data_IF_566791922650
#
_entry.id   IF_566791922650
#
_cell.length_a   1.000
_cell.length_b   1.000
_cell.length_c   1.000
_cell.angle_alpha   90.00
_cell.angle_beta   90.00
_cell.angle_gamma   90.00
#
_symmetry.space_group_name_H-M   'P 1'
#
loop_
_entity.id
_entity.type
_entity.pdbx_description
1 polymer ?
#
# COMPACT_ATOMS: atom_id res chain seq x y z
N UNK A 1 -28.38 -15.19 57.54
CA UNK A 1 -28.18 -15.47 55.69
C UNK A 1 -26.95 -14.51 55.61
N UNK A 2 -25.55 -15.08 56.08
CA UNK A 2 -24.19 -13.95 55.63
C UNK A 2 -24.05 -13.71 54.46
N UNK A 3 -23.46 -13.24 53.05
CA UNK A 3 -22.84 -13.29 52.14
C UNK A 3 -21.56 -12.62 52.32
N UNK A 4 -20.65 -13.89 51.89
CA UNK A 4 -19.64 -13.17 52.25
C UNK A 4 -19.29 -13.19 50.45
N UNK A 5 -18.73 -11.59 50.08
CA UNK A 5 -18.03 -11.58 49.13
C UNK A 5 -16.64 -11.50 49.48
N UNK A 6 -16.11 -12.53 48.32
CA UNK A 6 -14.75 -12.89 48.40
C UNK A 6 -14.24 -11.57 47.27
N UNK A 7 -13.56 -10.79 47.82
CA UNK A 7 -12.70 -9.95 46.78
C UNK A 7 -11.50 -10.76 45.99
N UNK A 8 -11.79 -11.15 45.34
CA UNK A 8 -10.52 -11.47 44.25
C UNK A 8 -9.75 -10.43 43.77
N UNK A 9 -8.19 -10.06 44.65
CA UNK A 9 -6.93 -9.25 44.58
C UNK A 9 -6.59 -10.16 43.28
N UNK A 10 -6.72 -9.83 41.77
CA UNK A 10 -6.20 -10.39 40.83
C UNK A 10 -4.78 -8.75 41.05
N UNK A 11 -3.62 -10.05 41.17
CA UNK A 11 -1.93 -9.70 40.57
C UNK A 11 -2.00 -8.87 39.52
N UNK A 12 -1.86 -7.52 39.12
CA UNK A 12 -1.25 -7.25 38.28
C UNK A 12 0.14 -7.07 38.78
N UNK A 13 0.42 -8.07 37.62
CA UNK A 13 1.85 -8.18 37.58
C UNK A 13 2.53 -7.44 36.21
N UNK A 14 2.58 -5.92 36.80
CA UNK A 14 3.58 -5.23 36.16
C UNK A 14 5.42 -6.36 35.59
N UNK A 15 5.22 -6.87 34.61
CA UNK A 15 6.06 -7.12 33.76
C UNK A 15 6.52 -5.75 33.21
N UNK A 16 7.68 -5.66 33.56
CA UNK A 16 8.74 -4.92 32.68
C UNK A 16 8.95 -5.61 31.61
N UNK A 17 8.86 -4.75 30.67
CA UNK A 17 9.24 -6.00 29.62
C UNK A 17 10.20 -5.81 28.98
N UNK A 18 11.14 -6.27 29.02
CA UNK A 18 12.33 -6.89 28.52
C UNK A 18 12.85 -6.01 27.25
N UNK A 19 13.55 -5.39 26.49
CA UNK A 19 13.65 -4.91 25.39
C UNK A 19 13.36 -5.98 24.19
N UNK A 20 12.42 -5.87 23.41
CA UNK A 20 12.21 -7.10 22.03
C UNK A 20 13.98 -6.28 21.29
N UNK A 21 14.11 -7.42 21.06
CA UNK A 21 15.50 -7.52 20.08
C UNK A 21 14.80 -7.71 19.07
N UNK A 22 15.57 -6.56 17.74
CA UNK A 22 14.75 -6.47 16.48
C UNK A 22 15.86 -5.98 15.34
N UNK A 23 15.99 -7.36 14.40
CA UNK A 23 16.87 -7.12 13.56
C UNK A 23 16.23 -6.56 12.52
N UNK A 24 17.01 -5.92 11.08
CA UNK A 24 16.48 -5.19 10.26
C UNK A 24 15.17 -6.60 9.53
N UNK A 25 15.94 -7.39 9.48
CA UNK A 25 14.93 -8.51 8.73
C UNK A 25 13.56 -8.79 9.31
N UNK A 26 13.89 -9.09 10.78
CA UNK A 26 12.60 -9.32 11.41
C UNK A 26 11.61 -7.95 11.76
N UNK A 27 11.95 -6.78 11.41
CA UNK A 27 11.18 -5.79 11.21
C UNK A 27 10.60 -5.26 10.06
N UNK A 28 10.98 -6.02 8.95
CA UNK A 28 10.63 -6.19 7.70
C UNK A 28 9.20 -6.91 7.62
N UNK A 29 9.79 -8.29 7.95
CA UNK A 29 8.82 -9.83 7.74
C UNK A 29 7.91 -9.04 9.08
N UNK A 30 8.20 -8.39 9.98
CA UNK A 30 6.62 -8.18 10.89
C UNK A 30 5.65 -6.90 10.20
N UNK A 31 6.29 -5.88 9.61
CA UNK A 31 5.74 -5.28 8.85
C UNK A 31 5.00 -5.37 8.13
N UNK A 32 4.94 -6.57 6.90
CA UNK A 32 4.79 -7.54 5.99
C UNK A 32 3.30 -8.17 6.47
N UNK A 33 3.64 -8.82 7.67
CA UNK A 33 2.77 -9.86 8.48
C UNK A 33 1.75 -8.40 9.00
N UNK A 34 2.16 -7.75 9.36
CA UNK A 34 1.18 -7.35 10.28
C UNK A 34 0.03 -5.70 10.19
N UNK A 35 1.27 -5.11 9.14
CA UNK A 35 0.80 -3.69 8.36
C UNK A 35 -0.87 -3.98 7.94
N UNK A 36 -1.47 -2.66 8.11
CA UNK A 36 -3.26 -2.47 7.94
C UNK A 36 -3.17 -1.74 6.83
N UNK A 37 -1.73 -1.41 6.03
CA UNK A 37 -1.65 -0.50 4.26
C UNK A 37 -1.40 -2.22 3.73
N UNK A 38 -0.60 -2.96 4.10
CA UNK A 38 -0.83 -4.31 3.62
C UNK A 38 -1.74 -5.51 3.21
N UNK A 39 -2.71 -5.13 4.29
CA UNK A 39 -3.42 -5.83 4.46
C UNK A 39 -4.56 -5.14 3.37
N UNK A 40 -4.97 -3.28 3.54
CA UNK A 40 -5.79 -3.27 2.55
C UNK A 40 -5.41 -3.45 1.22
N UNK A 41 -4.33 -3.10 0.36
CA UNK A 41 -3.82 -3.62 -0.48
C UNK A 41 -4.31 -5.04 -1.14
N UNK A 42 -4.13 -6.24 0.14
CA UNK A 42 -4.18 -7.40 -0.49
C UNK A 42 -6.05 -7.07 -0.33
N UNK A 43 -6.86 -6.68 0.15
CA UNK A 43 -8.60 -6.68 0.38
C UNK A 43 -8.54 -5.82 -1.61
N UNK A 44 -8.04 -4.91 -1.91
CA UNK A 44 -7.72 -4.71 -3.30
C UNK A 44 -7.69 -5.61 -4.52
N UNK A 45 -6.69 -6.50 -4.55
CA UNK A 45 -6.30 -7.57 -4.96
C UNK A 45 -7.79 -8.41 -4.98
N UNK A 46 -8.13 -9.36 -3.68
CA UNK A 46 -9.27 -9.77 -3.94
C UNK A 46 -10.72 -9.21 -4.48
N UNK A 47 -10.53 -7.87 -4.21
CA UNK A 47 -12.15 -7.46 -4.62
C UNK A 47 -11.71 -7.56 -6.57
N UNK A 48 -10.98 -6.97 -7.27
CA UNK A 48 -10.47 -7.13 -8.41
C UNK A 48 -10.34 -8.23 -8.89
N UNK A 49 -10.02 -9.25 -8.04
CA UNK A 49 -10.12 -10.57 -8.42
C UNK A 49 -11.70 -11.22 -8.98
N UNK A 50 -12.53 -10.93 -7.78
CA UNK A 50 -13.83 -11.34 -7.68
C UNK A 50 -15.16 -10.20 -8.24
N UNK A 51 -14.05 -8.95 -8.91
CA UNK A 51 -14.91 -8.60 -10.30
C UNK A 51 -14.75 -9.43 -10.99
N UNK A 52 -13.47 -9.51 -11.27
CA UNK A 52 -13.30 -10.58 -12.71
C UNK A 52 -13.69 -11.75 -12.73
N UNK A 53 -14.00 -12.25 -12.13
CA UNK A 53 -14.70 -13.74 -11.75
C UNK A 53 -16.43 -13.52 -11.85
N UNK A 54 -16.71 -12.19 -11.19
CA UNK A 54 -18.39 -11.60 -11.79
C UNK A 54 -18.39 -11.42 -13.44
N UNK A 55 -17.09 -10.79 -13.81
CA UNK A 55 -17.06 -10.44 -15.58
C UNK A 55 -17.21 -11.52 -16.00
N UNK A 56 -16.44 -12.78 -15.43
CA UNK A 56 -16.48 -14.16 -16.60
C UNK A 56 -17.65 -14.86 -16.08
N UNK A 57 -18.62 -14.87 -15.00
CA UNK A 57 -20.01 -15.04 -14.80
C UNK A 57 -20.85 -14.86 -15.78
N UNK A 58 -21.13 -13.61 -16.17
CA UNK A 58 -21.67 -12.82 -17.17
C UNK A 58 -21.52 -13.46 -18.48
N UNK A 59 -20.64 -14.28 -19.13
CA UNK A 59 -20.68 -14.77 -19.94
C UNK A 59 -21.33 -16.39 -20.40
N UNK A 60 -21.83 -16.94 -19.11
CA UNK A 60 -22.32 -17.84 -18.80
C UNK A 60 -23.92 -17.62 -18.80
N UNK A 61 -24.84 -18.44 -18.78
CA UNK A 61 -25.99 -18.73 -18.96
C UNK A 61 -26.59 -17.79 -17.33
N UNK A 62 -27.67 -17.56 -17.29
CA UNK A 62 -28.66 -16.85 -16.00
C UNK A 62 -29.68 -17.37 -15.72
N UNK A 63 -30.00 -17.92 -14.97
CA UNK A 63 -31.30 -18.26 -14.05
C UNK A 63 -32.19 -17.53 -13.27
N UNK A 64 -33.05 -17.23 -14.30
CA UNK A 64 -34.22 -15.96 -12.93
C UNK A 64 -35.20 -16.80 -13.10
N UNK A 65 -35.96 -16.77 -11.86
CA UNK A 65 -36.88 -17.01 -11.00
C UNK A 65 -37.92 -15.68 -10.59
N UNK A 66 -39.01 -15.75 -11.31
CA UNK A 66 -40.24 -14.28 -10.95
C UNK A 66 -41.60 -14.71 -10.75
N UNK A 67 -41.87 -14.49 -9.79
CA UNK A 67 -43.36 -14.60 -9.56
C UNK A 67 -44.09 -13.32 -9.14
N UNK A 68 -45.87 -12.75 -9.07
CA UNK A 68 -46.36 -11.80 -9.24
C UNK A 68 -47.50 -12.72 -8.80
N UNK A 69 -48.40 -11.46 -8.00
CA UNK A 69 -49.97 -11.83 -8.19
C UNK A 69 -50.66 -10.19 -8.21
N UNK A 70 -51.45 -10.35 -9.22
CA UNK A 70 -52.39 -9.38 -9.62
C UNK A 70 -54.01 -9.57 -9.28
N UNK A 71 -54.85 -8.98 -8.81
CA UNK A 71 -55.75 -8.65 -8.81
C UNK A 71 -56.57 -7.80 -9.70
N UNK A 72 -57.15 -8.09 -10.55
CA UNK A 72 -57.96 -7.35 -11.90
C UNK A 72 -58.94 -6.62 -11.22
N UNK A 73 -59.48 -5.57 -11.56
CA UNK A 73 -60.87 -4.68 -11.80
C UNK A 73 -61.55 -5.87 -12.02
N UNK A 74 -62.99 -5.43 -11.87
CA UNK A 74 -63.89 -6.20 -12.77
C UNK A 74 -63.95 -5.85 -14.43
N UNK A 75 -63.44 -6.74 -15.28
CA UNK A 75 -63.91 -6.42 -16.58
C UNK A 75 -65.07 -7.23 -17.29
N UNK A 76 -65.56 -6.90 -18.38
CA UNK A 76 -66.51 -7.74 -19.18
C UNK A 76 -65.79 -8.49 -19.80
N UNK A 77 -66.53 -10.12 -19.76
CA UNK A 77 -66.17 -10.99 -19.94
C UNK A 77 -66.28 -11.24 -21.60
N UNK A 78 -65.64 -12.34 -22.25
CA UNK A 78 -65.66 -12.66 -23.64
C UNK A 78 -67.05 -13.48 -23.94
N UNK A 79 -68.00 -12.67 -24.55
CA UNK A 79 -69.12 -13.40 -24.54
C UNK A 79 -69.51 -13.02 -26.02
N UNK A 80 -70.77 -13.70 -26.47
CA UNK A 80 -71.52 -13.92 -27.47
C UNK A 80 -73.02 -13.18 -27.49
N UNK A 81 -73.25 -12.10 -28.04
CA UNK A 81 -74.33 -11.73 -27.06
C UNK A 81 -76.04 -12.49 -27.53
N UNK A 82 -77.06 -12.29 -26.61
CA UNK A 82 -78.38 -12.98 -26.71
C UNK A 82 -78.95 -13.02 -28.45
N UNK A 83 -79.39 -13.96 -28.64
CA UNK A 83 -79.92 -14.42 -30.27
C UNK A 83 -78.67 -14.44 -31.51
N UNK A 84 -77.66 -14.34 -31.22
CA UNK A 84 -77.03 -14.22 -32.28
C UNK A 84 -76.67 -16.03 -32.99
N UNK A 85 -76.47 -16.96 -31.91
CA UNK A 85 -76.72 -18.29 -32.03
C UNK A 85 -78.10 -18.84 -32.03
N UNK A 86 -79.49 -18.06 -31.57
CA UNK A 86 -80.66 -18.81 -31.60
C UNK A 86 -80.90 -19.16 -30.18
N UNK A 87 -79.96 -18.46 -29.13
CA UNK A 87 -80.03 -18.57 -27.77
C UNK A 87 -80.25 -17.55 -26.97
N UNK A 88 -81.70 -17.57 -26.07
CA UNK A 88 -82.09 -16.18 -25.79
C UNK A 88 -80.89 -15.38 -24.61
N UNK A 89 -79.84 -16.33 -24.08
CA UNK A 89 -79.10 -15.65 -23.10
C UNK A 89 -77.57 -15.24 -23.26
N UNK A 90 -76.64 -14.41 -23.20
CA UNK A 90 -75.62 -14.09 -23.28
C UNK A 90 -74.61 -15.53 -23.42
N UNK A 91 -73.75 -16.50 -24.57
CA UNK A 91 -73.23 -17.54 -24.31
C UNK A 91 -71.58 -16.77 -24.03
N UNK A 92 -70.89 -16.83 -22.62
CA UNK A 92 -69.85 -16.76 -21.99
C UNK A 92 -68.98 -17.68 -22.48
N UNK A 93 -68.14 -16.92 -23.62
CA UNK A 93 -66.91 -18.28 -24.53
C UNK A 93 -66.09 -18.54 -23.06
N UNK A 94 -65.48 -17.18 -22.91
CA UNK A 94 -64.28 -17.20 -22.14
C UNK A 94 -64.30 -16.37 -21.04
N UNK A 95 -64.15 -17.27 -19.33
CA UNK A 95 -64.52 -16.94 -17.94
C UNK A 95 -63.63 -15.40 -17.95
N UNK A 96 -64.01 -14.41 -17.12
CA UNK A 96 -63.04 -13.29 -16.81
C UNK A 96 -62.09 -14.39 -15.23
N UNK A 97 -61.24 -14.13 -15.14
CA UNK A 97 -60.57 -14.88 -13.48
C UNK A 97 -59.94 -12.84 -13.39
N UNK A 98 -60.50 -12.54 -12.44
CA UNK A 98 -59.74 -11.70 -11.36
C UNK A 98 -58.73 -11.79 -10.57
N UNK A 99 -58.51 -13.22 -10.13
CA UNK A 99 -56.89 -13.32 -9.15
C UNK A 99 -56.03 -13.96 -10.32
N UNK A 100 -55.06 -13.10 -10.41
CA UNK A 100 -54.29 -13.41 -11.65
C UNK A 100 -52.66 -13.99 -10.38
N UNK A 101 -51.85 -15.24 -10.75
CA UNK A 101 -50.80 -15.59 -10.37
C UNK A 101 -50.22 -16.15 -11.71
N UNK A 102 -48.48 -15.29 -11.33
CA UNK A 102 -47.99 -15.72 -12.38
C UNK A 102 -46.38 -16.04 -11.84
N UNK A 103 -45.74 -17.68 -12.59
CA UNK A 103 -44.69 -18.03 -12.13
C UNK A 103 -43.90 -18.24 -13.94
N UNK A 104 -42.63 -17.51 -13.23
CA UNK A 104 -41.72 -17.65 -14.80
C UNK A 104 -40.29 -18.11 -14.24
N UNK A 105 -39.98 -19.24 -14.80
CA UNK A 105 -38.20 -19.53 -15.03
C UNK A 105 -37.80 -18.84 -16.14
N UNK A 106 -36.74 -18.20 -15.99
CA UNK A 106 -35.74 -17.55 -17.14
C UNK A 106 -34.49 -18.21 -17.45
N UNK A 107 -34.26 -18.95 -18.26
CA UNK A 107 -33.30 -19.06 -18.62
C UNK A 107 -32.46 -18.36 -19.97
N UNK A 108 -31.33 -17.13 -19.73
CA UNK A 108 -30.84 -16.86 -20.99
C UNK A 108 -29.63 -17.04 -20.79
N UNK A 109 -29.27 -17.36 -21.73
CA UNK A 109 -27.19 -17.34 -22.50
C UNK A 109 -27.24 -16.66 -23.86
N UNK A 110 -25.85 -15.46 -23.29
CA UNK A 110 -25.58 -14.29 -24.62
C UNK A 110 -24.96 -15.55 -25.44
N UNK A 111 -24.86 -15.89 -26.37
CA UNK A 111 -24.39 -16.26 -27.82
C UNK A 111 -23.53 -15.77 -28.57
N UNK A 112 -23.60 -14.21 -28.80
CA UNK A 112 -23.27 -13.31 -28.95
C UNK A 112 -23.33 -11.45 -28.71
N UNK A 113 -22.17 -11.28 -28.04
CA UNK A 113 -23.08 -9.77 -27.91
C UNK A 113 -21.54 -9.25 -28.72
N UNK A 114 -21.23 -9.06 -30.00
CA UNK A 114 -20.17 -7.99 -30.40
C UNK A 114 -18.66 -8.15 -29.62
N UNK A 115 -18.48 -9.35 -29.22
CA UNK A 115 -17.28 -9.18 -28.55
C UNK A 115 -17.51 -8.63 -27.11
N UNK A 116 -18.50 -8.01 -26.29
CA UNK A 116 -18.69 -6.82 -25.70
C UNK A 116 -18.20 -7.16 -24.17
N UNK A 117 -19.05 -8.81 -23.71
CA UNK A 117 -18.90 -9.32 -22.51
C UNK A 117 -17.65 -9.88 -22.60
N UNK A 118 -16.95 -10.40 -23.56
CA UNK A 118 -15.71 -11.08 -23.66
C UNK A 118 -14.39 -10.14 -23.25
N UNK A 119 -14.84 -8.94 -23.84
CA UNK A 119 -13.77 -8.14 -23.72
C UNK A 119 -13.89 -7.14 -22.56
N UNK A 120 -15.23 -7.30 -21.48
CA UNK A 120 -14.97 -6.41 -20.54
C UNK A 120 -14.60 -8.11 -19.48
N UNK A 121 -14.75 -9.06 -19.74
CA UNK A 121 -13.96 -10.02 -18.57
C UNK A 121 -12.70 -9.84 -18.76
N UNK A 122 -11.89 -9.63 -20.13
CA UNK A 122 -10.80 -9.77 -20.20
C UNK A 122 -9.87 -8.39 -19.72
N UNK A 123 -10.96 -7.09 -19.72
CA UNK A 123 -10.38 -5.99 -19.23
C UNK A 123 -10.42 -5.77 -17.66
N UNK A 124 -11.26 -6.76 -16.81
CA UNK A 124 -11.11 -7.19 -15.49
C UNK A 124 -10.61 -8.05 -15.23
N UNK A 125 -9.85 -9.12 -15.96
CA UNK A 125 -8.70 -10.02 -15.43
C UNK A 125 -7.18 -9.23 -15.73
N UNK A 126 -6.88 -8.53 -16.38
CA UNK A 126 -5.95 -7.15 -16.26
C UNK A 126 -5.97 -6.45 -15.27
N UNK A 127 -6.59 -5.72 -14.83
CA UNK A 127 -7.24 -5.14 -13.59
C UNK A 127 -6.76 -6.06 -12.85
N UNK A 128 -6.92 -6.87 -12.09
CA UNK A 128 -6.73 -8.07 -11.48
C UNK A 128 -5.03 -7.72 -11.32
N UNK A 129 -5.05 -8.47 -12.51
CA UNK A 129 -3.32 -8.54 -12.87
C UNK A 129 -2.41 -7.09 -12.37
N UNK A 130 -2.97 -6.20 -12.54
CA UNK A 130 -2.63 -4.66 -12.50
C UNK A 130 -3.10 -4.90 -10.69
N UNK A 131 -3.87 -5.24 -9.62
CA UNK A 131 -3.85 -4.69 -8.40
C UNK A 131 -2.82 -5.99 -8.24
N UNK A 132 -2.67 -7.09 -8.14
CA UNK A 132 -1.63 -8.18 -7.91
C UNK A 132 0.08 -7.07 -7.92
N UNK A 133 -0.09 -6.54 -9.06
CA UNK A 133 1.40 -5.93 -9.37
C UNK A 133 1.67 -4.79 -8.28
N UNK A 134 0.52 -3.51 -7.89
CA UNK A 134 0.02 -2.71 -7.05
C UNK A 134 0.36 -3.40 -5.66
N UNK A 135 -0.25 -4.09 -5.58
CA UNK A 135 0.14 -5.25 -3.71
C UNK A 135 1.56 -5.26 -4.18
N UNK A 136 2.30 -6.19 -5.08
CA UNK A 136 4.49 -6.13 -4.94
C UNK A 136 4.33 -5.23 -4.79
N UNK A 137 4.26 -3.88 -5.21
CA UNK A 137 4.74 -2.42 -5.65
C UNK A 137 4.69 -2.13 -3.82
N UNK A 138 3.23 -2.32 -3.09
CA UNK A 138 3.05 -1.77 -1.67
C UNK A 138 3.52 -1.92 -0.69
N UNK A 139 4.33 -3.50 -1.28
CA UNK A 139 5.08 -4.45 -0.35
C UNK A 139 6.97 -4.26 -0.45
N UNK A 140 7.06 -3.82 -1.46
CA UNK A 140 8.69 -2.89 -1.74
C UNK A 140 8.72 -1.38 -1.25
N UNK A 141 7.39 -0.80 -1.06
CA UNK A 141 7.42 0.55 -0.60
C UNK A 141 7.47 0.25 0.81
N UNK A 142 6.65 -0.41 1.16
CA UNK A 142 6.52 -0.92 2.79
C UNK A 142 7.75 -1.55 3.60
N UNK A 143 8.32 -1.76 2.68
CA UNK A 143 9.94 -2.55 3.00
C UNK A 143 10.74 -1.34 3.26
N UNK A 144 11.12 -0.34 2.26
CA UNK A 144 11.59 0.54 2.22
C UNK A 144 11.45 1.38 3.47
N UNK A 145 10.37 1.59 3.70
CA UNK A 145 9.41 2.61 4.65
C UNK A 145 10.09 2.04 5.89
N UNK A 146 9.65 0.98 6.29
CA UNK A 146 10.74 0.23 7.71
C UNK A 146 12.07 0.48 7.92
N UNK A 147 12.44 -0.34 6.67
CA UNK A 147 14.23 -0.23 6.59
C UNK A 147 14.83 1.70 6.68
N UNK A 148 13.73 2.84 6.42
CA UNK A 148 13.99 4.06 6.87
C UNK A 148 13.92 4.47 8.16
N UNK A 149 12.64 3.88 8.45
CA UNK A 149 12.40 3.99 10.08
C UNK A 149 13.28 3.36 11.13
N UNK A 150 13.81 1.60 10.89
CA UNK A 150 15.07 1.63 11.53
C UNK A 150 16.18 2.01 11.57
N UNK A 151 16.63 2.62 10.43
CA UNK A 151 18.07 3.18 10.16
C UNK A 151 17.87 4.70 11.29
N UNK A 152 16.39 5.45 10.70
CA UNK A 152 16.41 6.59 11.65
C UNK A 152 16.45 6.42 13.11
N UNK A 153 15.84 5.37 13.53
CA UNK A 153 15.83 4.98 15.10
C UNK A 153 17.33 4.50 15.59
N UNK A 154 17.96 3.96 14.59
CA UNK A 154 19.57 3.62 14.62
C UNK A 154 20.61 4.61 14.98
N UNK A 155 20.66 5.57 13.84
CA UNK A 155 20.89 7.14 13.99
C UNK A 155 20.82 8.15 15.48
N UNK A 156 19.42 7.70 15.92
CA UNK A 156 18.51 8.85 17.05
C UNK A 156 19.10 7.79 18.44
N UNK A 157 19.73 6.76 18.28
CA UNK A 157 20.10 5.83 19.44
C UNK A 157 21.35 6.07 19.57
N UNK A 158 22.23 6.33 18.27
CA UNK A 158 23.83 6.66 18.65
C UNK A 158 24.00 8.40 18.76
N UNK A 159 22.90 8.91 18.16
CA UNK A 159 22.91 10.71 18.54
C UNK A 159 23.03 10.68 20.14
N UNK A 160 21.87 9.89 20.59
CA UNK A 160 21.57 10.07 22.08
C UNK A 160 22.78 9.80 23.11
N UNK A 161 23.51 8.79 22.47
CA UNK A 161 24.63 7.98 22.79
C UNK A 161 25.78 9.46 22.91
N UNK A 162 26.06 9.62 22.20
CA UNK A 162 27.06 10.89 21.88
C UNK A 162 26.32 11.64 22.54
N UNK A 163 25.58 12.33 22.79
CA UNK A 163 25.10 13.10 23.68
C UNK A 163 25.31 13.08 24.85
N UNK A 164 25.20 11.41 25.59
CA UNK A 164 25.07 11.44 26.98
C UNK A 164 26.59 11.47 27.28
N UNK A 165 27.44 10.85 26.25
CA UNK A 165 28.81 11.26 26.33
C UNK A 165 29.70 12.25 26.34
N UNK A 166 29.12 13.57 25.82
CA UNK A 166 29.35 14.89 25.97
C UNK A 166 29.06 15.16 27.33
N UNK A 167 27.53 15.15 27.71
CA UNK A 167 27.61 15.71 28.43
C UNK A 167 28.51 15.17 29.72
N UNK A 168 28.82 14.37 29.73
CA UNK A 168 29.63 13.47 30.78
C UNK A 168 31.27 14.18 30.78
N UNK A 169 31.93 14.16 29.61
CA UNK A 169 33.05 14.94 29.25
C UNK A 169 33.11 16.63 29.68
N UNK A 170 31.70 16.81 29.97
CA UNK A 170 31.94 18.74 29.71
C UNK A 170 31.69 18.32 31.85
N UNK A 171 31.28 17.54 32.53
CA UNK A 171 31.29 17.48 33.74
C UNK A 171 32.62 17.17 34.22
N UNK A 172 32.98 16.57 33.26
CA UNK A 172 34.61 15.96 34.18
C UNK A 172 35.16 17.69 33.71
N UNK A 173 35.15 18.54 32.75
CA UNK A 173 35.78 19.28 32.51
C UNK A 173 35.61 20.88 33.73
N UNK A 174 34.49 20.40 34.09
CA UNK A 174 33.53 21.24 34.61
C UNK A 174 34.87 21.64 36.12
N UNK A 175 35.09 19.91 36.54
CA UNK A 175 35.65 19.46 37.31
C UNK A 175 36.86 19.82 37.65
N UNK A 176 37.61 19.23 36.40
CA UNK A 176 38.96 19.69 36.32
C UNK A 176 39.38 21.62 36.71
N UNK A 177 38.15 21.98 35.59
CA UNK A 177 38.60 23.68 35.86
C UNK A 177 38.21 24.60 36.99
N UNK A 178 37.47 23.54 38.05
CA UNK A 178 37.12 24.57 39.41
C UNK A 178 38.54 23.61 40.35
N UNK A 179 39.48 22.55 39.90
CA UNK A 179 40.35 22.92 40.69
C UNK A 179 41.74 23.19 40.23
N UNK A 180 41.55 23.88 38.72
CA UNK A 180 42.77 24.60 38.43
C UNK A 180 42.01 25.78 38.91
N UNK A 181 41.37 26.50 38.73
CA UNK A 181 40.89 27.61 39.55
C UNK A 181 41.21 27.59 40.88
N UNK A 182 40.84 26.39 41.91
CA UNK A 182 41.27 26.92 43.43
C UNK A 182 43.02 26.98 43.37
N UNK A 183 44.03 26.18 42.42
CA UNK A 183 45.39 26.28 42.52
C UNK A 183 45.70 27.88 41.92
N UNK A 184 44.80 28.45 41.34
CA UNK A 184 45.14 29.86 40.62
C UNK A 184 45.41 29.49 39.16
N UNK A 185 45.33 28.53 38.44
CA UNK A 185 45.59 28.36 36.85
C UNK A 185 44.95 28.30 35.82
N UNK A 186 43.25 28.71 36.39
CA UNK A 186 42.27 28.57 35.69
C UNK A 186 41.61 29.86 36.58
N UNK A 187 40.60 31.02 35.54
CA UNK A 187 39.68 31.83 35.65
C UNK A 187 38.56 31.76 36.06
N UNK A 188 37.52 32.52 36.53
CA UNK A 188 36.14 32.65 36.81
C UNK A 188 35.61 32.55 35.76
N UNK A 189 36.43 32.94 34.65
CA UNK A 189 35.13 33.42 33.25
C UNK A 189 35.59 31.59 32.46
N UNK A 190 36.77 31.06 32.81
CA UNK A 190 36.98 29.47 32.10
C UNK A 190 36.20 28.64 32.58
N UNK A 191 35.75 28.51 33.97
CA UNK A 191 34.81 27.94 34.66
C UNK A 191 33.17 27.98 33.67
N UNK A 192 32.83 29.45 33.51
CA UNK A 192 31.23 29.85 33.25
C UNK A 192 31.28 29.35 31.72
N UNK A 193 32.06 29.48 31.14
CA UNK A 193 32.28 29.13 29.70
C UNK A 193 31.99 27.60 29.57
N UNK A 194 32.36 26.75 30.63
CA UNK A 194 31.99 25.54 30.19
C UNK A 194 30.72 25.09 31.03
N UNK A 195 30.28 25.81 32.05
CA UNK A 195 29.06 25.88 32.76
C UNK A 195 27.82 26.38 31.53
N UNK A 196 28.39 27.05 30.88
CA UNK A 196 27.34 27.64 29.91
C UNK A 196 27.55 26.72 28.61
N UNK A 197 28.19 25.93 28.40
CA UNK A 197 28.78 24.67 27.20
C UNK A 197 27.90 23.51 27.88
N UNK A 198 28.13 22.95 29.10
CA UNK A 198 27.62 21.64 29.82
C UNK A 198 25.99 22.12 29.66
N UNK A 199 25.35 23.34 30.00
CA UNK A 199 23.95 23.52 29.91
C UNK A 199 23.63 23.75 28.73
N UNK A 200 23.88 24.13 27.73
CA UNK A 200 23.69 23.96 26.12
C UNK A 200 23.64 22.06 25.71
N UNK A 201 25.02 21.29 26.28
CA UNK A 201 24.62 20.02 25.84
C UNK A 201 23.67 19.13 26.35
N UNK A 202 23.16 19.27 27.76
CA UNK A 202 22.24 18.88 28.46
C UNK A 202 21.04 18.97 28.03
N UNK A 203 20.68 20.16 27.07
CA UNK A 203 19.46 20.93 26.23
C UNK A 203 19.50 20.25 25.07
N UNK A 204 20.65 19.88 24.51
CA UNK A 204 20.49 18.85 23.07
C UNK A 204 20.30 17.31 24.00
N UNK A 205 20.97 17.20 24.42
CA UNK A 205 20.62 15.57 25.38
C UNK A 205 18.79 15.48 25.62
N UNK A 206 18.48 16.35 26.03
CA UNK A 206 16.81 15.98 26.15
C UNK A 206 16.07 16.60 24.70
N UNK A 207 17.06 16.57 24.04
CA UNK A 207 16.05 16.59 22.54
C UNK A 207 16.49 15.10 21.96
N UNK A 208 17.57 14.33 22.37
CA UNK A 208 17.81 13.58 22.07
C UNK A 208 17.52 12.36 21.98
N UNK A 209 16.88 12.49 23.78
CA UNK A 209 15.77 11.73 24.42
C UNK A 209 14.67 11.30 23.82
N UNK A 210 14.14 12.38 23.62
CA UNK A 210 12.52 12.74 22.68
C UNK A 210 12.77 12.17 21.51
N UNK A 211 14.03 12.42 20.04
CA UNK A 211 13.70 11.95 19.21
C UNK A 211 14.29 10.79 19.58
N UNK A 212 14.98 9.56 20.20
CA UNK A 212 14.74 8.45 19.94
C UNK A 212 13.25 8.10 20.65
N UNK A 213 12.48 8.14 21.69
CA UNK A 213 11.29 7.76 21.73
C UNK A 213 10.33 8.30 20.56
N UNK A 214 10.40 9.49 19.73
CA UNK A 214 9.58 9.40 18.51
C UNK A 214 9.60 8.54 17.11
N UNK A 215 11.26 8.34 16.88
CA UNK A 215 11.83 7.60 16.25
C UNK A 215 11.15 5.87 16.51
N UNK A 216 11.36 5.45 17.68
CA UNK A 216 10.68 4.35 18.17
C UNK A 216 9.30 3.89 17.88
N UNK A 217 8.33 4.79 18.48
CA UNK A 217 6.71 4.98 18.19
C UNK A 217 6.86 4.83 16.69
N UNK A 218 7.35 5.62 15.86
CA UNK A 218 7.12 5.43 14.49
C UNK A 218 7.70 4.02 13.52
N UNK A 219 9.13 3.66 14.27
CA UNK A 219 8.86 2.39 13.82
C UNK A 219 7.68 0.97 14.02
N UNK A 220 7.62 1.49 15.76
CA UNK A 220 6.37 0.06 15.97
C UNK A 220 5.10 0.94 15.36
N UNK A 221 4.84 1.62 14.67
CA UNK A 221 3.61 2.28 14.14
C UNK A 221 3.59 1.40 12.85
N UNK A 222 4.86 1.36 11.78
CA UNK A 222 4.80 1.09 10.82
C UNK A 222 4.89 -0.13 10.55
N UNK A 223 5.76 -0.99 11.55
CA UNK A 223 5.60 -2.60 11.55
C UNK A 223 4.01 -3.37 12.58
N UNK A 224 3.07 -2.09 12.81
CA UNK A 224 2.36 -2.83 12.93
C UNK A 224 2.11 -3.32 14.90
N UNK A 225 3.00 -2.95 16.01
CA UNK A 225 3.16 -3.00 17.09
C UNK A 225 2.58 -1.76 17.87
N UNK A 226 2.25 -2.10 19.42
CA UNK A 226 1.34 -1.18 19.76
C UNK A 226 2.97 0.05 20.56
N UNK A 227 2.31 1.15 19.92
CA UNK A 227 3.34 2.60 19.90
C UNK A 227 4.52 2.67 20.84
N UNK A 228 4.35 1.78 22.37
CA UNK A 228 5.29 1.56 23.34
C UNK A 228 5.92 0.70 24.02
N UNK A 229 6.05 -0.15 23.05
CA UNK A 229 7.44 -1.40 23.06
C UNK A 229 8.71 -0.50 22.66
N UNK A 230 8.84 -1.19 23.59
CA UNK A 230 10.38 -0.83 23.62
C UNK A 230 11.22 -2.40 22.79
N UNK A 231 12.02 -1.42 22.09
CA UNK A 231 12.99 -1.94 20.94
C UNK A 231 14.48 -2.27 21.01
N UNK A 232 14.90 -3.02 21.29
CA UNK A 232 16.86 -3.41 20.81
C UNK A 232 17.12 -3.19 19.62
N UNK A 233 17.56 -2.65 19.20
CA UNK A 233 18.53 -3.31 17.62
C UNK A 233 19.13 -3.43 17.67
N UNK A 234 19.20 -4.52 16.55
CA UNK A 234 20.06 -5.08 16.67
C UNK A 234 21.61 -5.47 15.55
N UNK A 235 21.07 -4.96 14.37
CA UNK A 235 21.46 -4.32 13.04
C UNK A 235 22.25 -3.51 13.31
N UNK A 236 23.67 -3.38 12.86
CA UNK A 236 23.96 -1.76 12.68
C UNK A 236 24.87 -2.25 10.76
N UNK A 237 24.51 -0.57 10.57
CA UNK A 237 25.25 -0.43 9.28
C UNK A 237 26.59 -0.89 8.81
N UNK A 238 26.65 -1.18 8.05
CA UNK A 238 28.25 -2.07 7.65
C UNK A 238 29.48 -0.93 7.13
N UNK A 239 30.43 -0.76 7.78
CA UNK A 239 31.33 -0.17 7.37
C UNK A 239 32.32 -0.87 6.01
N UNK A 240 32.49 -2.07 5.52
CA UNK A 240 32.62 -3.16 4.55
C UNK A 240 31.32 -2.38 3.33
N UNK A 241 32.40 -2.03 2.71
CA UNK A 241 31.53 -1.90 1.15
C UNK A 241 31.75 -2.90 0.27
N UNK A 242 30.53 -3.61 1.03
CA UNK A 242 30.52 -4.36 -0.05
C UNK A 242 29.80 -3.80 -1.54
N UNK A 243 30.54 -3.83 -2.46
CA UNK A 243 30.60 -2.92 -3.86
C UNK A 243 29.29 -3.66 -4.82
N UNK A 244 28.09 -3.20 -4.43
CA UNK A 244 27.42 -3.11 -5.22
C UNK A 244 28.06 -3.18 -6.71
N UNK A 245 28.73 -4.42 -7.59
CA UNK A 245 29.10 -3.59 -8.64
C UNK A 245 28.02 -2.94 -9.36
N UNK A 246 28.62 -1.55 -9.95
CA UNK A 246 27.69 -0.57 -10.55
C UNK A 246 27.63 -1.15 -11.55
N UNK A 247 26.26 -1.84 -12.22
CA UNK A 247 26.07 -2.54 -13.43
C UNK A 247 25.42 -1.39 -14.59
N UNK A 248 26.22 -1.37 -15.46
CA UNK A 248 26.01 -0.49 -16.41
C UNK A 248 25.26 0.16 -16.19
N UNK A 249 24.46 1.89 -16.89
CA UNK A 249 23.51 2.00 -16.37
C UNK A 249 22.01 1.83 -17.18
N UNK A 250 22.87 1.63 -18.40
CA UNK A 250 21.54 0.58 -19.49
C UNK A 250 21.17 -0.98 -18.45
N UNK A 251 21.70 -1.46 -18.40
CA UNK A 251 21.55 -2.44 -17.34
C UNK A 251 20.62 -2.30 -16.18
N UNK A 252 20.68 -1.27 -15.34
CA UNK A 252 19.94 -0.67 -14.70
C UNK A 252 18.16 -0.82 -15.03
N UNK A 253 18.28 -0.25 -16.08
CA UNK A 253 17.40 0.41 -16.13
C UNK A 253 16.40 -0.43 -17.50
N UNK A 254 17.14 -1.62 -17.96
CA UNK A 254 16.42 -2.72 -18.56
C UNK A 254 15.91 -3.59 -17.40
N UNK A 255 16.73 -3.60 -16.11
CA UNK A 255 15.97 -4.44 -15.33
C UNK A 255 15.02 -3.72 -14.86
N UNK A 256 15.12 -2.18 -14.58
CA UNK A 256 13.95 -1.48 -14.29
C UNK A 256 12.56 -2.11 -14.65
N UNK A 257 12.93 -1.72 -16.00
CA UNK A 257 11.31 -2.39 -16.83
C UNK A 257 10.90 -3.43 -16.74
N UNK A 258 11.72 -4.41 -16.85
CA UNK A 258 11.08 -5.72 -16.71
C UNK A 258 10.52 -6.22 -15.55
N UNK A 259 11.32 -5.49 -13.75
CA UNK A 259 11.12 -5.99 -12.81
C UNK A 259 10.32 -5.49 -11.66
N UNK A 260 9.79 -4.35 -12.11
CA UNK A 260 9.57 -3.50 -10.93
C UNK A 260 7.99 -3.59 -11.32
N UNK A 261 6.99 -3.69 -10.49
CA UNK A 261 5.37 -4.11 -10.28
C UNK A 261 4.85 -3.02 -10.41
N UNK A 262 5.41 -1.66 -10.11
CA UNK A 262 4.52 -0.69 -10.93
C UNK A 262 4.34 -0.34 -12.17
N UNK A 263 5.70 -0.67 -12.88
CA UNK A 263 5.38 -0.76 -14.44
C UNK A 263 4.48 -1.45 -15.40
N UNK A 264 4.43 -3.11 -14.43
CA UNK A 264 3.97 -3.97 -14.73
C UNK A 264 2.37 -4.38 -14.61
N UNK A 265 2.00 -3.05 -13.33
CA UNK A 265 0.83 -2.87 -13.08
C UNK A 265 -0.04 -1.84 -14.52
N UNK A 266 0.89 -0.87 -15.00
CA UNK A 266 0.62 0.13 -15.87
C UNK A 266 0.38 -0.40 -17.15
N UNK A 267 1.43 -1.44 -17.15
CA UNK A 267 1.13 -2.29 -18.52
C UNK A 267 0.16 -3.03 -18.59
N UNK A 268 -0.68 -3.65 -17.54
CA UNK A 268 -1.82 -4.99 -17.11
C UNK A 268 -2.98 -3.48 -17.62
N UNK A 269 -2.64 -2.09 -17.00
CA UNK A 269 -3.94 -1.14 -17.20
C UNK A 269 -4.11 -0.96 -18.51
N UNK A 270 -2.81 -0.66 -19.76
CA UNK A 270 -3.18 -0.68 -21.26
C UNK A 270 -3.62 -1.54 -21.56
N UNK A 271 -3.60 -3.01 -21.48
CA UNK A 271 -4.04 -4.05 -22.07
C UNK A 271 -5.50 -3.97 -21.13
N UNK A 272 -5.87 -3.93 -20.41
CA UNK A 272 -7.60 -3.43 -20.11
C UNK A 272 -7.59 -2.33 -20.76
N UNK A 273 -7.21 -1.45 -20.81
CA UNK A 273 -7.97 -0.16 -21.95
C UNK A 273 -8.06 -0.81 -23.02
N UNK A 274 -6.87 -1.23 -23.90
CA UNK A 274 -7.45 -1.72 -25.01
C UNK A 274 -8.56 -2.89 -25.28
N UNK A 275 -9.09 -3.59 -23.92
CA UNK A 275 -9.77 -4.84 -24.01
C UNK A 275 -10.93 -3.61 -23.84
N UNK A 276 -11.06 -2.91 -22.93
CA UNK A 276 -12.27 -1.49 -23.28
C UNK A 276 -12.95 -1.03 -24.23
N UNK A 277 -11.75 -0.31 -24.72
CA UNK A 277 -12.10 -0.31 -26.48
C UNK A 277 -12.84 -1.31 -27.27
N UNK A 278 -12.18 -2.53 -27.02
CA UNK A 278 -12.80 -3.55 -27.91
C UNK A 278 -14.63 -3.72 -27.55
N UNK A 279 -14.86 -3.56 -25.98
CA UNK A 279 -15.74 -3.82 -25.65
C UNK A 279 -16.68 -2.66 -26.11
N UNK A 280 -16.57 -1.56 -26.11
CA UNK A 280 -16.92 -0.11 -26.38
C UNK A 280 -17.56 -0.82 -28.20
N UNK A 281 -16.70 -0.49 -28.87
CA UNK A 281 -16.79 -1.03 -30.60
C UNK A 281 -17.60 -2.01 -30.90
N UNK A 282 -17.91 -3.11 -29.75
CA UNK A 282 -18.98 -4.04 -29.72
C UNK A 282 -20.64 -3.51 -29.47
N UNK A 283 -20.84 -2.41 -29.18
CA UNK A 283 -22.06 -1.53 -29.43
C UNK A 283 -22.30 -1.53 -31.03
N UNK A 284 -21.37 -1.66 -31.94
CA UNK A 284 -21.41 -1.79 -33.73
C UNK A 284 -21.94 -3.08 -33.83
N UNK A 285 -21.99 -3.63 -33.31
CA UNK A 285 -22.87 -5.27 -33.87
C UNK A 285 -24.02 -5.94 -32.84
N UNK A 286 -24.95 -6.51 -33.53
CA UNK A 286 -26.14 -7.13 -32.95
C UNK A 286 -25.84 -7.93 -32.11
N UNK A 287 -26.35 -7.90 -30.69
CA UNK A 287 -26.59 -9.17 -29.81
C UNK A 287 -27.42 -9.88 -30.00
N UNK A 288 -27.20 -11.62 -29.85
CA UNK A 288 -28.19 -12.45 -29.67
C UNK A 288 -28.06 -13.40 -28.24
N UNK A 289 -28.85 -13.63 -28.40
CA UNK A 289 -29.67 -14.31 -26.41
C UNK A 289 -30.01 -15.42 -27.46
N UNK A 290 -29.73 -16.65 -26.70
CA UNK A 290 -30.77 -17.87 -26.50
C UNK A 290 -31.66 -17.57 -24.94
N UNK A 291 -32.74 -17.73 -25.36
CA UNK A 291 -34.13 -17.62 -24.02
C UNK A 291 -34.88 -18.85 -23.95
N UNK A 292 -34.80 -19.15 -22.85
CA UNK A 292 -35.89 -20.38 -22.40
C UNK A 292 -36.48 -19.96 -21.15
N UNK A 293 -38.46 -19.80 -21.46
CA UNK A 293 -38.64 -19.86 -20.40
C UNK A 293 -39.85 -20.81 -20.11
N UNK A 294 -39.80 -21.40 -18.28
CA UNK A 294 -40.99 -21.99 -18.28
C UNK A 294 -41.90 -21.06 -17.52
N UNK A 295 -43.64 -21.62 -17.75
CA UNK A 295 -44.31 -20.57 -16.84
C UNK A 295 -45.20 -21.25 -16.27
N UNK A 296 -45.96 -21.37 -15.30
CA UNK A 296 -46.66 -21.68 -14.25
C UNK A 296 -47.67 -20.44 -14.10
N UNK A 297 -48.95 -20.39 -14.50
CA UNK A 297 -50.05 -19.07 -14.19
C UNK A 297 -50.76 -19.74 -14.14
N UNK A 298 -51.51 -18.62 -13.59
CA UNK A 298 -53.19 -19.14 -13.28
C UNK A 298 -54.04 -17.64 -13.65
N UNK A 299 -54.95 -17.40 -14.24
CA UNK A 299 -54.79 -18.06 -15.61
C UNK A 299 -53.52 -18.33 -16.21
N UNK A 300 -53.56 -19.09 -17.11
CA UNK A 300 -52.37 -18.89 -18.27
C UNK A 300 -53.00 -18.28 -19.53
N UNK A 301 -52.59 -17.37 -20.26
CA UNK A 301 -53.23 -16.40 -21.23
C UNK A 301 -53.12 -17.29 -22.48
N UNK A 302 -51.99 -18.76 -22.34
CA UNK A 302 -52.01 -19.77 -23.80
C UNK A 302 -52.94 -20.75 -23.84
N UNK A 303 -54.03 -20.83 -23.44
CA UNK A 303 -54.80 -21.21 -23.16
C UNK A 303 -56.57 -20.52 -23.34
N UNK A 304 -56.76 -21.05 -24.35
CA UNK A 304 -58.19 -20.74 -24.76
C UNK A 304 -59.24 -21.41 -24.99
N UNK A 305 -60.26 -21.87 -24.05
CA UNK A 305 -60.57 -20.37 -23.09
C UNK A 305 -60.12 -20.32 -22.15
N UNK A 306 -60.17 -19.42 -21.57
CA UNK A 306 -59.22 -19.14 -20.31
C UNK A 306 -60.06 -20.49 -19.06
N UNK A 307 -59.09 -20.67 -18.47
CA UNK A 307 -59.24 -21.88 -17.33
C UNK A 307 -58.96 -21.12 -16.29
N UNK A 308 -59.42 -20.91 -15.52
CA UNK A 308 -59.08 -20.79 -13.73
C UNK A 308 -58.46 -21.98 -12.98
N UNK A 309 -57.20 -22.39 -13.40
CA UNK A 309 -56.63 -22.70 -12.71
C UNK A 309 -54.64 -23.13 -13.48
N UNK A 310 -54.15 -23.33 -12.34
CA UNK A 310 -52.90 -23.14 -12.58
C UNK A 310 -52.19 -24.50 -14.13
N UNK A 311 -52.19 -23.91 -15.17
CA UNK A 311 -51.34 -24.56 -16.34
C UNK A 311 -49.91 -23.84 -16.39
N UNK A 312 -48.63 -24.76 -16.75
CA UNK A 312 -47.63 -24.78 -17.14
C UNK A 312 -47.71 -24.70 -18.62
N UNK A 313 -46.66 -23.92 -19.64
CA UNK A 313 -46.28 -24.00 -20.77
C UNK A 313 -44.75 -23.27 -20.43
N UNK A 314 -44.44 -23.23 -21.90
CA UNK A 314 -42.62 -23.51 -22.36
C UNK A 314 -42.57 -22.72 -23.64
N UNK A 315 -41.35 -21.76 -23.55
CA UNK A 315 -40.74 -21.50 -24.70
C UNK A 315 -39.01 -21.43 -24.81
N UNK A 316 -38.68 -21.47 -26.40
CA UNK A 316 -37.39 -21.63 -26.28
C UNK A 316 -37.01 -20.39 -27.66
N UNK A 317 -36.54 -19.63 -27.68
CA UNK A 317 -36.55 -18.52 -28.77
C UNK A 317 -34.59 -17.48 -29.01
N UNK A 318 -34.58 -17.46 -29.81
CA UNK A 318 -33.30 -16.77 -30.18
C UNK A 318 -34.15 -15.13 -30.28
N UNK A 319 -33.32 -14.03 -29.12
CA UNK A 319 -33.45 -12.78 -29.27
C UNK A 319 -32.28 -12.07 -30.10
N UNK A 320 -32.60 -11.32 -30.98
CA UNK A 320 -31.49 -10.02 -31.59
C UNK A 320 -31.70 -8.91 -30.94
N UNK A 321 -31.19 -8.09 -31.07
CA UNK A 321 -31.41 -6.81 -30.55
C UNK A 321 -30.35 -6.08 -31.31
N UNK A 322 -30.73 -4.82 -31.85
CA UNK A 322 -29.25 -4.31 -32.86
C UNK A 322 -29.81 -2.98 -32.87
N UNK A 323 -28.90 -1.96 -32.19
CA UNK A 323 -29.62 -0.11 -32.35
C UNK A 323 -29.05 0.19 -33.71
N UNK A 324 -30.00 0.24 -34.85
CA UNK A 324 -29.64 0.70 -35.82
C UNK A 324 -28.93 2.34 -35.89
N UNK A 325 -29.76 2.74 -34.97
CA UNK A 325 -29.27 4.07 -34.56
C UNK A 325 -29.38 5.25 -33.49
N UNK A 326 -28.38 5.28 -33.07
CA UNK A 326 -28.31 5.72 -31.45
C UNK A 326 -27.62 7.42 -31.45
N UNK A 327 -27.56 7.92 -32.59
CA UNK A 327 -27.15 9.74 -32.50
C UNK A 327 -25.63 9.64 -32.51
N UNK A 328 -24.97 8.88 -32.88
CA UNK A 328 -23.46 9.05 -33.06
C UNK A 328 -23.08 8.31 -31.19
N UNK A 329 -24.25 7.66 -30.77
CA UNK A 329 -23.49 7.67 -29.19
C UNK A 329 -22.35 6.44 -29.27
N UNK A 330 -22.71 5.52 -29.61
CA UNK A 330 -21.43 4.42 -29.81
C UNK A 330 -20.35 5.10 -30.40
N UNK A 331 -20.18 6.06 -31.01
CA UNK A 331 -18.86 6.55 -31.78
C UNK A 331 -18.22 7.23 -30.48
N UNK A 332 -18.80 8.03 -29.65
CA UNK A 332 -18.78 8.87 -28.69
C UNK A 332 -17.90 7.91 -27.39
N UNK A 333 -18.73 6.60 -26.99
CA UNK A 333 -18.10 5.93 -25.76
C UNK A 333 -16.90 5.45 -26.67
N UNK A 334 -16.55 4.87 -27.98
CA UNK A 334 -15.52 4.46 -28.71
C UNK A 334 -14.05 5.67 -28.60
N UNK A 335 -14.46 6.78 -28.98
CA UNK A 335 -13.68 7.96 -28.94
C UNK A 335 -13.18 7.95 -27.05
N UNK A 336 -14.22 8.49 -26.08
CA UNK A 336 -14.01 7.82 -24.91
C UNK A 336 -12.94 6.60 -24.73
N UNK A 337 -13.60 5.57 -24.86
CA UNK A 337 -12.29 4.74 -24.58
C UNK A 337 -10.53 4.28 -24.98
N UNK A 338 -10.85 5.02 -26.25
CA UNK A 338 -9.60 5.45 -27.07
C UNK A 338 -9.05 6.65 -26.14
N UNK A 339 -9.82 7.57 -25.93
CA UNK A 339 -9.16 9.07 -24.81
C UNK A 339 -8.06 8.16 -23.63
N UNK A 340 -8.97 7.07 -23.28
CA UNK A 340 -8.45 6.73 -21.86
C UNK A 340 -7.32 5.83 -22.21
N UNK A 341 -7.24 5.17 -23.65
CA UNK A 341 -5.91 3.96 -23.98
C UNK A 341 -4.84 5.19 -24.00
N UNK A 342 -4.95 6.16 -24.77
CA UNK A 342 -3.98 7.12 -24.84
C UNK A 342 -3.60 8.00 -23.49
N UNK A 343 -4.21 8.47 -22.60
CA UNK A 343 -3.69 8.57 -21.07
C UNK A 343 -3.27 7.50 -20.82
N UNK A 344 -3.55 6.22 -21.04
CA UNK A 344 -2.54 5.14 -19.89
C UNK A 344 -1.40 5.22 -21.13
N UNK A 345 -0.95 5.13 -22.21
CA UNK A 345 -0.13 4.68 -22.85
C UNK A 345 1.05 5.99 -22.58
N UNK A 346 0.44 7.60 -22.55
CA UNK A 346 1.34 8.58 -22.48
C UNK A 346 1.85 8.81 -20.88
N UNK A 347 1.06 7.72 -19.77
CA UNK A 347 1.48 7.80 -18.96
C UNK A 347 2.74 6.96 -18.37
N UNK A 348 2.62 5.92 -18.92
CA UNK A 348 3.63 4.76 -19.24
C UNK A 348 5.10 5.55 -19.81
N UNK A 349 4.99 6.09 -20.80
CA UNK A 349 6.07 6.83 -21.30
C UNK A 349 6.90 7.90 -20.14
N UNK A 350 5.91 8.99 -19.66
CA UNK A 350 6.22 9.58 -18.78
C UNK A 350 7.21 8.78 -17.23
N UNK A 351 6.05 7.49 -16.74
CA UNK A 351 6.77 6.83 -15.93
C UNK A 351 8.38 6.30 -16.33
N UNK A 352 8.23 5.81 -17.58
CA UNK A 352 9.95 5.57 -18.43
C UNK A 352 10.88 6.63 -18.09
N UNK A 353 10.58 8.31 -18.47
CA UNK A 353 11.07 8.71 -18.18
C UNK A 353 11.42 9.30 -16.75
N UNK A 354 10.43 9.58 -16.14
CA UNK A 354 10.84 9.37 -14.27
C UNK A 354 11.55 7.89 -14.09
N UNK A 355 11.34 6.92 -14.09
CA UNK A 355 12.40 5.95 -13.73
C UNK A 355 13.71 5.95 -14.10
N UNK A 356 13.75 6.77 -15.24
CA UNK A 356 15.11 6.63 -15.67
C UNK A 356 16.24 7.90 -15.14
N UNK A 357 15.49 9.07 -14.56
CA UNK A 357 15.76 10.20 -13.80
C UNK A 357 16.35 9.06 -12.29
N UNK A 358 15.16 9.07 -11.66
CA UNK A 358 15.25 7.89 -10.33
C UNK A 358 16.54 7.34 -10.25
N UNK A 359 16.81 6.55 -11.44
CA UNK A 359 18.00 4.96 -11.08
C UNK A 359 19.20 5.98 -11.17
N UNK A 360 19.21 7.38 -11.75
CA UNK A 360 20.55 7.85 -12.20
C UNK A 360 20.54 8.52 -11.02
N UNK A 361 19.42 9.54 -10.46
CA UNK A 361 20.12 10.34 -8.45
C UNK A 361 20.02 9.19 -7.65
N UNK A 362 19.60 8.10 -7.68
CA UNK A 362 20.06 6.11 -6.63
C UNK A 362 21.37 6.84 -6.92
N UNK A 363 21.92 5.88 -8.08
CA UNK A 363 23.54 5.89 -8.16
C UNK A 363 24.29 6.56 -7.53
N UNK A 364 23.86 8.14 -8.28
CA UNK A 364 24.47 9.02 -7.52
C UNK A 364 24.56 9.24 -6.72
N UNK A 365 23.08 9.06 -5.35
CA UNK A 365 23.58 9.07 -4.25
C UNK A 365 24.52 8.14 -3.46
N UNK A 366 24.45 6.71 -3.92
CA UNK A 366 25.42 5.77 -3.23
C UNK A 366 26.73 6.10 -3.42
N UNK A 367 26.52 6.62 -4.69
CA UNK A 367 28.46 7.13 -4.72
C UNK A 367 28.87 8.00 -3.83
N UNK A 368 27.76 9.29 -3.53
CA UNK A 368 28.15 10.08 -2.58
C UNK A 368 28.27 9.85 -1.17
N UNK A 369 27.10 9.39 -1.45
CA UNK A 369 27.10 8.55 0.47
C UNK A 369 28.38 7.82 0.43
N UNK A 370 29.14 7.01 0.08
CA UNK A 370 30.03 6.07 -0.08
C UNK A 370 31.23 7.32 -0.14
N UNK A 371 31.55 8.36 -0.69
CA UNK A 371 32.61 9.23 -0.42
C UNK A 371 32.74 9.85 0.71
N UNK A 372 31.56 10.10 1.15
CA UNK A 372 31.07 11.17 2.25
C UNK A 372 31.66 9.83 3.89
N UNK A 373 31.58 8.67 3.63
CA UNK A 373 31.68 7.48 4.88
C UNK A 373 33.31 8.12 4.58
N UNK A 374 34.33 7.77 3.79
CA UNK A 374 35.38 7.73 3.74
C UNK A 374 36.34 9.37 4.29
N UNK A 375 35.66 10.47 4.07
CA UNK A 375 35.72 11.93 4.54
C UNK A 375 35.62 11.75 6.00
N UNK A 376 33.95 11.48 6.39
CA UNK A 376 33.80 11.58 7.93
C UNK A 376 34.56 10.91 8.74
N UNK A 377 35.08 9.59 8.31
CA UNK A 377 35.47 8.66 9.01
C UNK A 377 37.62 9.30 9.41
N UNK A 378 37.43 9.72 8.14
CA UNK A 378 39.32 10.32 8.54
C UNK A 378 39.07 11.85 9.71
N UNK A 379 38.01 12.15 9.87
CA UNK A 379 37.39 13.13 10.17
C UNK A 379 37.34 13.39 11.86
N UNK A 380 36.87 12.04 11.90
CA UNK A 380 36.87 11.35 13.45
C UNK A 380 38.04 11.42 13.94
N UNK A 381 38.78 10.41 13.51
CA UNK A 381 40.24 10.21 13.56
C UNK A 381 41.20 11.39 13.83
N UNK A 382 41.00 12.64 13.24
CA UNK A 382 41.78 13.70 13.58
C UNK A 382 41.11 14.82 14.89
N UNK A 383 39.69 14.50 15.00
CA UNK A 383 38.99 15.41 15.94
C UNK A 383 39.04 14.66 17.33
N UNK A 384 39.53 13.30 17.12
CA UNK A 384 39.71 12.28 18.19
C UNK A 384 40.92 12.71 19.11
N UNK A 385 42.35 12.41 18.26
CA UNK A 385 43.47 13.09 18.37
C UNK A 385 43.56 14.95 18.81
N UNK A 386 42.88 15.45 17.96
CA UNK A 386 42.63 16.85 18.80
C UNK A 386 41.96 16.94 19.64
N UNK A 387 41.06 16.49 20.38
CA UNK A 387 40.58 16.47 21.63
C UNK A 387 41.59 15.89 22.78
N UNK A 388 42.15 14.80 22.20
CA UNK A 388 43.42 13.90 23.37
C UNK A 388 44.43 15.02 23.38
N UNK A 389 45.03 15.72 22.60
CA UNK A 389 46.22 16.64 22.23
C UNK A 389 46.22 17.78 23.11
N UNK A 390 44.70 18.35 22.75
CA UNK A 390 44.29 19.59 23.35
C UNK A 390 43.32 19.33 24.75
N UNK A 391 43.22 18.17 25.60
CA UNK A 391 43.04 18.22 26.75
C UNK A 391 44.48 18.09 27.64
N UNK A 392 45.32 17.18 26.56
CA UNK A 392 46.48 17.09 27.44
C UNK A 392 47.17 18.49 28.11
N UNK A 393 47.09 19.32 26.83
CA UNK A 393 47.89 20.53 26.80
C UNK A 393 46.82 21.50 28.09
N UNK A 394 45.75 21.32 27.99
CA UNK A 394 44.72 22.19 29.35
C UNK A 394 44.65 21.75 30.92
N UNK A 395 45.39 20.43 30.92
CA UNK A 395 45.57 19.99 32.18
C UNK A 395 47.07 20.27 32.45
N UNK A 396 47.64 21.06 31.69
CA UNK A 396 48.86 21.57 31.81
C UNK A 396 49.44 22.79 31.33
N UNK A 397 48.14 24.22 31.32
CA UNK A 397 47.87 25.15 31.58
C UNK A 397 48.28 25.61 30.33
N UNK A 398 48.48 24.69 29.32
CA UNK A 398 49.02 24.43 27.71
C UNK A 398 47.73 25.05 26.80
N UNK A 399 47.22 25.18 27.07
CA UNK A 399 45.66 25.42 26.48
C UNK A 399 44.79 26.11 26.81
N UNK A 400 43.58 27.01 26.69
CA UNK A 400 42.73 27.38 27.05
C UNK A 400 41.67 26.88 26.92
N UNK A 401 40.53 27.18 28.11
CA UNK A 401 39.24 26.36 27.78
C UNK A 401 38.45 26.86 26.44
N UNK A 402 38.81 27.56 25.63
CA UNK A 402 37.92 27.75 24.01
C UNK A 402 38.43 26.58 23.48
N UNK A 403 39.80 26.26 23.43
CA UNK A 403 40.44 25.36 22.84
C UNK A 403 40.15 24.16 22.64
N UNK A 404 39.74 23.84 24.02
CA UNK A 404 39.32 22.69 24.71
C UNK A 404 37.88 22.40 23.97
N UNK A 405 36.90 23.44 24.47
CA UNK A 405 35.90 23.48 23.85
C UNK A 405 35.54 23.79 22.55
N UNK A 406 36.12 23.96 21.89
CA UNK A 406 35.99 24.05 20.17
C UNK A 406 36.77 22.59 19.96
N UNK A 407 37.66 22.20 20.48
CA UNK A 407 38.09 20.68 19.72
C UNK A 407 36.80 19.32 20.60
N UNK A 408 36.14 19.62 21.37
CA UNK A 408 35.34 18.76 21.85
C UNK A 408 34.06 18.54 20.92
N UNK A 409 33.69 19.89 20.34
CA UNK A 409 32.17 20.07 19.48
C UNK A 409 32.71 19.57 18.44
N UNK A 410 34.26 19.87 17.60
CA UNK A 410 34.66 19.13 16.50
C UNK A 410 34.65 17.70 16.54
N UNK A 411 34.79 16.88 17.57
CA UNK A 411 34.73 15.64 17.89
C UNK A 411 32.97 14.84 17.54
N UNK A 412 32.02 16.00 18.42
CA UNK A 412 30.63 15.66 18.33
C UNK A 412 30.40 15.62 17.08
N UNK A 413 30.89 16.98 16.19
CA UNK A 413 30.20 16.87 15.05
C UNK A 413 30.78 16.01 13.82
N UNK A 414 32.09 15.84 13.93
CA UNK A 414 32.52 14.46 12.96
C UNK A 414 32.00 12.99 13.52
N UNK A 415 32.03 12.80 14.23
CA UNK A 415 31.44 11.77 15.02
C UNK A 415 29.91 11.55 14.67
N UNK A 416 28.62 12.72 14.64
CA UNK A 416 27.82 12.71 13.80
C UNK A 416 27.45 12.65 12.83
N UNK A 417 28.60 13.40 12.31
CA UNK A 417 28.98 12.96 10.55
C UNK A 417 28.63 11.50 10.07
N UNK A 418 29.61 11.04 10.67
CA UNK A 418 30.02 10.07 10.39
C UNK A 418 28.89 8.69 10.45
N UNK A 419 28.48 8.65 11.54
CA UNK A 419 26.86 8.13 12.03
C UNK A 419 25.92 8.35 11.16
N UNK A 420 25.77 9.68 10.69
CA UNK A 420 24.96 10.26 9.45
C UNK A 420 24.90 9.56 8.30
N UNK A 421 26.60 9.08 7.24
CA UNK A 421 27.23 8.95 6.19
C UNK A 421 26.93 7.51 6.61
N UNK A 422 27.07 6.73 7.52
CA UNK A 422 26.88 4.99 7.28
C UNK A 422 25.05 5.20 7.37
N UNK A 423 23.99 5.75 7.79
CA UNK A 423 22.91 5.24 7.63
C UNK A 423 22.42 6.05 6.43
N UNK A 424 23.24 7.48 5.65
CA UNK A 424 22.63 7.60 4.57
C UNK A 424 23.35 6.47 3.32
N UNK A 425 24.32 5.73 3.43
CA UNK A 425 24.63 4.65 2.39
C UNK A 425 23.58 3.50 2.65
N UNK A 426 23.17 2.89 3.72
CA UNK A 426 22.43 1.93 3.89
C UNK A 426 20.94 2.21 3.15
N UNK A 427 20.41 3.55 3.37
CA UNK A 427 19.46 3.90 3.05
C UNK A 427 19.48 4.37 1.51
N UNK A 428 20.74 4.86 0.63
CA UNK A 428 20.87 4.86 -0.38
C UNK A 428 20.82 3.61 -1.51
N UNK A 429 21.08 2.50 -0.55
CA UNK A 429 21.71 1.64 -1.24
C UNK A 429 20.17 0.38 -1.41
N UNK A 430 19.16 0.93 -0.24
CA UNK A 430 18.09 0.35 -0.10
C UNK A 430 17.10 0.68 -0.81
N UNK A 431 16.82 2.04 -0.96
CA UNK A 431 16.41 2.80 -2.72
C UNK A 431 16.93 2.43 -3.91
N UNK A 432 18.03 2.56 -4.33
CA UNK A 432 18.51 1.97 -5.26
C UNK A 432 18.00 0.36 -5.62
N UNK A 433 18.14 -0.31 -4.69
CA UNK A 433 17.78 -1.72 -4.59
C UNK A 433 15.62 -1.11 -5.47
N UNK A 434 14.98 -0.93 -4.89
CA UNK A 434 13.93 -0.79 -4.84
C UNK A 434 13.57 -0.06 -6.22
N UNK A 435 14.47 0.78 -6.39
CA UNK A 435 14.41 1.58 -7.85
C UNK A 435 14.60 0.86 -9.05
N UNK A 436 15.62 -0.10 -9.47
CA UNK A 436 15.57 -1.87 -10.43
C UNK A 436 14.60 -2.34 -9.82
N UNK A 437 13.75 -2.52 -9.02
CA UNK A 437 12.94 -3.59 -8.95
C UNK A 437 13.29 -5.03 -8.18
N UNK A 438 14.95 -4.81 -7.59
CA UNK A 438 15.25 -5.78 -6.66
C UNK A 438 14.26 -6.18 -5.55
N UNK A 439 13.68 -6.92 -4.86
CA UNK A 439 13.39 -7.72 -3.69
C UNK A 439 14.36 -7.42 -2.83
N UNK A 440 14.03 -6.36 -1.88
CA UNK A 440 15.15 -6.08 -0.70
C UNK A 440 15.02 -7.08 0.10
N UNK A 441 14.25 -8.72 0.16
CA UNK A 441 13.62 -9.42 0.81
C UNK A 441 14.57 -10.90 0.41
N UNK A 442 15.58 -11.06 -0.49
CA UNK A 442 16.05 -12.00 -0.77
C UNK A 442 17.36 -12.13 -0.58
N UNK A 443 18.25 -11.36 0.31
CA UNK A 443 19.10 -11.59 0.53
C UNK A 443 19.78 -13.15 1.50
N UNK A 444 18.65 -13.91 1.62
CA UNK A 444 19.14 -14.99 2.38
C UNK A 444 19.47 -16.21 1.70
N UNK A 445 19.96 -16.23 0.57
CA UNK A 445 20.27 -17.42 -0.38
C UNK A 445 21.29 -17.46 -1.38
N UNK A 446 21.95 -16.20 -0.89
CA UNK A 446 23.73 -16.42 -0.88
C UNK A 446 24.67 -16.66 -0.68
N UNK A 447 24.06 -17.34 1.01
CA UNK A 447 25.20 -18.04 1.96
C UNK A 447 25.01 -19.20 2.18
N UNK A 448 25.13 -20.23 1.20
CA UNK A 448 24.82 -21.98 1.02
C UNK A 448 26.09 -22.05 0.25
#
# INVERSE_FOLDING_TARGET
MKLIVALILIPVTLFGQTPQRLSLEDAIKLGQERSKMLSLSRTKVETASARSSGSNASLLPSITVAGGYSRLSDVTPFEIPAGLLGNPQPLVISPVVLDNYSSRITVQQPIFTGFKLRSNARAAEYIAKASESDYKNDKADLTLNVTSAYWLLYQNLETKKLSDENVNRLQTYQNDTKNLMNAGMATRNDLLKIEVQLSNAQLIQIDAVNDVDVAMMNLNNIIGQPIETQIELTSVPNDTTRIVRSSPFPELLEQAFSSRPDVQSLQSRIEASKATVTAAQGNYFPQIFLTGNYYYNRPNARYFPTIDAFKSTWDIGVQVQFDVWNWGATSSEVDQAKGALSQNEILYDQMKDNISLEIKRNVLAVQRAREKIDVAKLGVDQAEENVRTTGDKYKSGLATSTELLDADVALLQATTNYTGALVEQELAQATLKKSIGDSLSEETDLRR
#
